data_IF_460119796902
#
_entry.id   IF_460119796902
#
_cell.length_a   1.000
_cell.length_b   1.000
_cell.length_c   1.000
_cell.angle_alpha   90.00
_cell.angle_beta   90.00
_cell.angle_gamma   90.00
#
_symmetry.space_group_name_H-M   'P 1'
#
loop_
_entity.id
_entity.type
_entity.pdbx_description
1 polymer ?
#
# COMPACT_ATOMS: atom_id res chain seq x y z
N UNK A 1 -8.46 25.82 4.91
CA UNK A 1 -7.99 24.72 3.91
C UNK A 1 -7.74 23.29 4.56
N UNK A 2 -9.05 22.41 4.77
CA UNK A 2 -8.32 21.34 5.24
C UNK A 2 -7.84 20.28 4.00
N UNK A 3 -6.33 19.88 4.10
CA UNK A 3 -5.80 19.15 3.56
C UNK A 3 -6.07 17.71 3.62
N UNK A 4 -6.30 17.23 1.83
CA UNK A 4 -6.96 16.29 2.12
C UNK A 4 -6.23 15.29 1.01
N UNK A 5 -6.32 14.04 0.99
CA UNK A 5 -5.73 13.37 0.09
C UNK A 5 -6.23 13.52 -1.65
N UNK A 6 -5.33 13.78 -2.83
CA UNK A 6 -5.51 13.76 -3.99
C UNK A 6 -5.02 13.00 -4.60
N UNK A 7 -5.91 12.69 -5.78
CA UNK A 7 -5.36 11.56 -7.10
C UNK A 7 -3.45 11.55 -7.30
N UNK A 8 -3.24 12.94 -7.18
CA UNK A 8 -1.64 13.15 -7.40
C UNK A 8 -0.95 13.76 -6.29
N UNK A 9 -1.31 12.86 -5.02
CA UNK A 9 -0.62 13.73 -3.91
C UNK A 9 0.48 12.55 -3.87
N UNK A 10 1.53 13.32 -2.78
CA UNK A 10 2.38 12.76 -2.54
C UNK A 10 2.50 12.49 -0.53
N UNK A 11 1.88 11.29 -0.40
CA UNK A 11 1.98 11.19 1.06
C UNK A 11 3.05 10.43 2.05
N UNK A 12 3.02 11.21 3.55
CA UNK A 12 4.06 9.69 4.04
C UNK A 12 3.05 9.36 5.19
N UNK A 13 2.86 7.85 4.85
CA UNK A 13 2.28 7.31 5.86
C UNK A 13 3.31 6.22 6.90
N UNK A 14 2.73 6.32 7.64
CA UNK A 14 2.69 4.70 8.61
C UNK A 14 1.46 3.61 8.74
N UNK A 15 1.93 2.52 7.65
CA UNK A 15 1.08 1.54 7.48
C UNK A 15 1.62 0.26 8.18
N UNK A 16 0.72 -0.90 8.61
CA UNK A 16 1.07 -2.12 8.81
C UNK A 16 -0.07 -2.94 7.28
N UNK A 17 0.48 -3.77 7.01
CA UNK A 17 -0.06 -5.22 6.28
C UNK A 17 -0.36 -6.03 7.42
N UNK A 18 -1.37 -6.62 7.06
CA UNK A 18 -1.61 -7.98 8.00
C UNK A 18 -2.13 -9.06 6.72
N UNK A 19 -1.68 -10.41 6.84
CA UNK A 19 -2.16 -11.66 5.96
C UNK A 19 -3.37 -12.03 6.77
N UNK A 20 -4.39 -12.89 6.03
CA UNK A 20 -5.73 -13.23 6.51
C UNK A 20 -5.49 -13.80 7.85
N UNK A 21 -4.13 -14.80 8.00
CA UNK A 21 -4.25 -15.13 9.53
C UNK A 21 -3.65 -14.26 10.34
N UNK A 22 -3.55 -13.08 10.36
CA UNK A 22 -3.18 -11.94 11.39
C UNK A 22 -1.78 -11.53 11.13
N UNK A 23 -0.92 -12.38 10.68
CA UNK A 23 0.77 -12.05 11.08
C UNK A 23 0.80 -10.48 10.04
N UNK A 24 1.90 -10.41 10.41
CA UNK A 24 1.66 -8.67 9.86
C UNK A 24 3.16 -9.16 8.80
N UNK A 25 2.96 -9.01 7.49
CA UNK A 25 3.39 -8.73 6.29
C UNK A 25 4.69 -7.92 6.14
N UNK A 26 4.12 -6.56 6.38
CA UNK A 26 5.26 -5.15 6.32
C UNK A 26 4.86 -4.53 7.53
N UNK A 27 5.32 -3.51 8.12
CA UNK A 27 4.68 -2.67 8.97
C UNK A 27 5.87 -1.67 9.24
N UNK A 28 6.12 0.10 8.65
CA UNK A 28 6.77 0.34 8.73
C UNK A 28 6.61 1.59 9.60
N UNK A 29 5.92 0.96 10.55
CA UNK A 29 5.71 1.42 12.42
C UNK A 29 7.13 0.70 13.13
N UNK A 30 7.16 -0.42 12.74
CA UNK A 30 7.96 -1.47 13.81
C UNK A 30 9.72 -1.00 12.98
N UNK A 31 9.62 -0.52 11.66
CA UNK A 31 11.05 0.28 11.11
C UNK A 31 11.63 1.35 11.72
N UNK A 32 10.39 1.71 11.93
CA UNK A 32 10.85 3.46 12.69
C UNK A 32 10.92 4.48 12.05
N UNK A 33 10.49 3.93 10.29
CA UNK A 33 10.51 5.18 8.96
C UNK A 33 9.82 5.28 8.35
N UNK A 34 8.20 6.33 7.91
CA UNK A 34 7.56 6.31 7.39
C UNK A 34 7.60 5.91 5.55
N UNK A 35 6.64 5.25 4.80
CA UNK A 35 6.49 5.52 3.76
C UNK A 35 6.20 6.49 3.24
N UNK A 36 6.78 6.77 1.71
CA UNK A 36 6.10 7.65 0.93
C UNK A 36 5.70 7.26 -0.19
N UNK A 37 4.12 7.48 -0.18
CA UNK A 37 3.12 6.86 -1.00
C UNK A 37 2.92 8.35 -2.18
N UNK A 38 3.36 7.82 -3.13
CA UNK A 38 2.78 8.57 -4.53
C UNK A 38 1.64 7.83 -5.19
N UNK A 39 0.33 9.12 -5.73
CA UNK A 39 -0.68 8.27 -6.27
C UNK A 39 -0.92 8.91 -7.41
N UNK A 40 -0.93 8.20 -8.41
CA UNK A 40 -1.37 8.75 -9.33
C UNK A 40 0.32 8.61 -10.95
N UNK A 41 1.21 7.79 -10.02
CA UNK A 41 2.17 7.40 -10.66
C UNK A 41 2.36 5.62 -11.07
N UNK A 42 1.78 5.05 -10.83
CA UNK A 42 1.72 3.60 -10.79
C UNK A 42 2.23 3.11 -10.14
N UNK A 43 2.70 3.78 -9.24
CA UNK A 43 3.85 2.93 -8.00
C UNK A 43 2.86 1.93 -7.22
N UNK A 44 1.24 2.29 -7.03
CA UNK A 44 0.85 1.91 -6.25
C UNK A 44 -0.58 1.44 -7.14
N UNK A 45 -1.32 0.15 -6.39
CA UNK A 45 -2.57 -0.12 -7.32
C UNK A 45 -3.52 0.74 -6.80
N UNK A 46 -4.42 0.84 -8.07
CA UNK A 46 -5.73 1.78 -7.98
C UNK A 46 -6.53 1.44 -6.82
N UNK A 47 -6.77 0.09 -6.66
CA UNK A 47 -7.10 0.22 -4.90
C UNK A 47 -7.01 0.60 -3.80
N UNK A 48 -5.69 0.27 -4.00
CA UNK A 48 -4.81 1.01 -2.81
C UNK A 48 -4.98 2.79 -2.81
N UNK A 49 -4.96 3.04 -3.44
CA UNK A 49 -5.22 4.41 -4.08
C UNK A 49 -6.56 5.16 -3.76
N UNK A 50 -7.16 4.44 -4.54
CA UNK A 50 -9.09 4.45 -4.15
C UNK A 50 -9.32 4.51 -2.29
N UNK A 51 -8.92 3.33 -1.25
CA UNK A 51 -8.85 3.85 0.22
C UNK A 51 -7.99 5.23 0.40
N UNK A 52 -7.36 5.72 0.09
CA UNK A 52 -6.43 6.64 0.56
C UNK A 52 -7.03 8.11 0.08
N UNK A 53 -7.89 7.69 -1.08
CA UNK A 53 -8.66 9.32 -1.43
C UNK A 53 -9.37 10.04 -0.45
N UNK A 54 -9.73 11.25 -0.33
CA UNK A 54 -10.39 11.83 0.86
C UNK A 54 -10.08 12.43 2.29
N UNK A 55 -8.96 11.12 2.69
CA UNK A 55 -8.21 10.92 4.00
C UNK A 55 -7.34 12.41 4.28
N UNK A 56 -7.45 12.86 5.68
CA UNK A 56 -7.13 13.56 6.19
C UNK A 56 -5.39 13.55 6.97
N UNK A 57 -5.26 14.36 6.99
CA UNK A 57 -3.62 14.38 7.93
C UNK A 57 -4.50 13.93 9.08
N UNK A 58 -3.64 13.16 9.78
CA UNK A 58 -3.30 12.45 10.95
C UNK A 58 -4.73 11.33 11.42
N UNK A 59 -5.67 11.00 10.12
CA UNK A 59 -6.39 10.30 9.86
C UNK A 59 -6.11 8.58 9.81
N UNK A 60 -6.77 7.94 10.51
CA UNK A 60 -6.36 6.21 10.27
C UNK A 60 -7.52 5.67 10.13
N UNK A 61 -6.98 4.44 8.91
CA UNK A 61 -8.04 3.99 8.24
C UNK A 61 -7.42 2.89 7.80
N UNK A 62 -8.34 1.41 8.54
CA UNK A 62 -8.14 0.49 8.19
C UNK A 62 -8.95 -0.58 7.33
N UNK A 63 -9.00 -1.29 6.26
CA UNK A 63 -9.18 -2.03 5.20
C UNK A 63 -8.92 -2.68 4.90
N UNK A 64 -9.63 -3.96 3.85
CA UNK A 64 -8.94 -4.75 3.40
C UNK A 64 -9.09 -4.81 1.98
N UNK A 65 -7.89 -5.49 1.26
CA UNK A 65 -8.30 -5.35 -0.19
C UNK A 65 -8.06 -6.86 -0.64
N UNK A 66 -8.48 -7.66 -1.53
CA UNK A 66 -8.54 -8.50 -2.53
C UNK A 66 -7.03 -8.64 -2.94
N UNK A 67 -6.72 -10.01 -3.35
CA UNK A 67 -5.00 -9.97 -3.93
C UNK A 67 -5.18 -8.82 -5.19
N UNK A 68 -5.95 -9.00 -6.38
CA UNK A 68 -6.16 -8.25 -7.53
C UNK A 68 -6.10 -6.87 -7.27
N UNK A 69 -6.37 -6.03 -6.06
CA UNK A 69 -6.69 -4.83 -5.87
C UNK A 69 -5.74 -4.66 -5.32
N UNK A 70 -4.41 -5.22 -4.65
CA UNK A 70 -3.21 -4.90 -3.70
C UNK A 70 -2.15 -5.60 -4.40
N UNK A 71 -1.58 -6.90 -4.60
CA UNK A 71 -0.54 -6.82 -5.37
C UNK A 71 -0.78 -7.58 -6.36
N UNK A 72 -1.66 -8.56 -7.03
CA UNK A 72 -1.96 -9.03 -7.71
C UNK A 72 -1.58 -10.91 -7.86
N UNK A 73 -1.81 -11.92 -8.75
CA UNK A 73 -2.01 -13.09 -8.52
C UNK A 73 -0.44 -13.41 -8.84
N UNK A 74 0.02 -14.19 -8.15
CA UNK A 74 1.26 -15.32 -8.39
C UNK A 74 1.13 -14.87 -10.02
N UNK A 75 2.56 -14.52 -10.59
CA UNK A 75 2.79 -15.32 -11.59
C UNK A 75 3.74 -15.77 -12.37
N UNK A 76 3.21 -17.21 -12.62
CA UNK A 76 3.98 -18.03 -13.19
C UNK A 76 5.42 -17.86 -14.11
N UNK A 77 5.19 -16.79 -14.70
CA UNK A 77 6.48 -16.22 -15.50
C UNK A 77 7.64 -15.57 -14.71
N UNK A 78 7.32 -15.12 -13.84
CA UNK A 78 8.19 -14.68 -12.85
C UNK A 78 9.10 -15.99 -12.02
N UNK A 79 9.19 -16.85 -12.00
CA UNK A 79 10.02 -18.21 -11.77
C UNK A 79 10.85 -17.98 -12.76
N UNK A 80 11.74 -18.43 -12.13
CA UNK A 80 12.99 -18.74 -13.24
C UNK A 80 14.20 -19.37 -12.29
N UNK A 81 14.87 -20.31 -13.06
CA UNK A 81 15.92 -21.39 -12.71
C UNK A 81 17.31 -20.74 -12.81
N UNK A 82 18.43 -20.73 -12.39
CA UNK A 82 19.60 -20.39 -12.34
C UNK A 82 20.68 -21.28 -12.23
N UNK A 83 21.47 -22.03 -13.04
CA UNK A 83 22.34 -22.95 -13.17
C UNK A 83 23.92 -22.59 -11.96
N UNK A 84 23.98 -23.63 -10.90
CA UNK A 84 24.71 -23.30 -9.88
C UNK A 84 25.93 -22.52 -10.05
#
# INVERSE_FOLDING_TARGET
MSKSVQSNSAILVHFTLKLDDGSTAESTRNNGKPALFRLGDTSLSEGLEQQLLGLKEGEKKAFSLEPDAAFGVPSPDLIQYFSR
#
